data_IF_287155301787
#
_entry.id   IF_287155301787
#
_cell.length_a   1.000
_cell.length_b   1.000
_cell.length_c   1.000
_cell.angle_alpha   90.00
_cell.angle_beta   90.00
_cell.angle_gamma   90.00
#
_symmetry.space_group_name_H-M   'P 1'
#
loop_
_entity.id
_entity.type
_entity.pdbx_description
1 polymer ?
#
# COMPACT_ATOMS: atom_id res chain seq x y z
N UNK A 1 -13.29 -10.78 -28.74
CA UNK A 1 -14.56 -11.14 -29.90
C UNK A 1 -15.31 -10.18 -30.29
N UNK A 2 -14.76 -9.23 -31.12
CA UNK A 2 -15.50 -8.21 -31.68
C UNK A 2 -16.16 -8.41 -33.06
N UNK A 3 -17.71 -8.97 -33.17
CA UNK A 3 -18.04 -8.84 -34.49
C UNK A 3 -18.39 -7.72 -34.79
N UNK A 4 -18.10 -7.56 -35.87
CA UNK A 4 -17.95 -6.02 -36.25
C UNK A 4 -18.95 -6.46 -37.25
N UNK A 5 -20.18 -6.34 -37.08
CA UNK A 5 -21.41 -6.20 -38.11
C UNK A 5 -21.29 -5.96 -39.58
N UNK A 6 -20.81 -7.04 -40.68
CA UNK A 6 -20.82 -6.52 -42.00
C UNK A 6 -21.51 -5.57 -42.58
N UNK A 7 -22.42 -5.97 -41.89
CA UNK A 7 -24.60 -5.54 -42.41
C UNK A 7 -24.20 -4.31 -42.80
N UNK A 8 -23.74 -3.38 -41.89
CA UNK A 8 -24.39 -1.93 -41.84
C UNK A 8 -23.68 -1.05 -42.83
N UNK A 9 -22.63 -1.83 -43.32
CA UNK A 9 -21.41 -1.55 -44.88
C UNK A 9 -22.46 -1.50 -46.03
N UNK A 10 -23.07 -2.68 -46.10
CA UNK A 10 -24.09 -3.14 -47.21
C UNK A 10 -24.98 -2.43 -47.45
N UNK A 11 -25.96 -1.88 -46.52
CA UNK A 11 -27.19 -0.80 -46.43
C UNK A 11 -26.72 0.87 -46.87
N UNK A 12 -25.61 0.99 -46.40
CA UNK A 12 -25.33 2.52 -46.55
C UNK A 12 -24.60 2.47 -48.36
N UNK A 13 -23.88 1.52 -49.24
CA UNK A 13 -23.25 1.63 -50.19
C UNK A 13 -25.02 1.33 -51.02
N UNK A 14 -25.95 0.87 -51.29
CA UNK A 14 -27.23 0.36 -51.93
C UNK A 14 -27.42 1.74 -51.24
N UNK A 15 -27.55 2.57 -50.68
CA UNK A 15 -28.52 4.28 -49.91
C UNK A 15 -27.27 5.12 -51.19
N UNK A 16 -25.65 5.04 -51.18
CA UNK A 16 -25.42 5.84 -52.24
C UNK A 16 -25.77 5.74 -53.65
N UNK A 17 -26.04 4.66 -54.27
CA UNK A 17 -26.02 4.05 -55.54
C UNK A 17 -27.98 4.47 -55.85
N UNK A 18 -28.68 4.30 -54.56
CA UNK A 18 -29.77 4.84 -55.09
C UNK A 18 -30.33 6.46 -54.96
N UNK A 19 -29.62 6.90 -54.72
CA UNK A 19 -29.00 8.39 -54.35
C UNK A 19 -28.59 9.11 -55.84
N UNK A 20 -27.82 8.06 -56.17
CA UNK A 20 -26.85 8.53 -57.18
C UNK A 20 -27.81 8.78 -58.74
N UNK A 21 -28.36 7.74 -58.80
CA UNK A 21 -29.46 7.26 -59.41
C UNK A 21 -30.83 8.53 -59.80
N UNK A 22 -31.06 8.59 -58.62
CA UNK A 22 -31.89 10.02 -58.26
C UNK A 22 -31.63 11.19 -59.04
N UNK A 23 -30.28 11.63 -58.64
CA UNK A 23 -29.80 12.41 -59.13
C UNK A 23 -29.13 12.51 -60.85
N UNK A 24 -28.88 11.63 -61.07
CA UNK A 24 -28.82 11.25 -62.61
C UNK A 24 -30.23 11.47 -63.11
N UNK A 25 -31.33 10.77 -62.84
CA UNK A 25 -32.68 10.92 -63.01
C UNK A 25 -33.29 12.43 -63.44
N UNK A 26 -32.94 13.00 -62.11
CA UNK A 26 -33.48 14.65 -62.09
C UNK A 26 -32.67 15.61 -63.52
N UNK A 27 -31.04 15.68 -63.14
CA UNK A 27 -29.88 15.93 -64.20
C UNK A 27 -31.15 15.34 -65.61
N UNK A 28 -31.31 14.77 -66.04
CA UNK A 28 -31.57 14.28 -67.14
C UNK A 28 -33.10 15.02 -67.42
N UNK A 29 -33.87 15.07 -66.32
CA UNK A 29 -35.59 15.62 -66.94
C UNK A 29 -35.17 16.83 -66.34
N UNK A 30 -34.40 17.59 -65.63
CA UNK A 30 -33.94 19.31 -65.96
C UNK A 30 -33.52 20.07 -67.37
N UNK A 31 -32.34 19.11 -67.57
CA UNK A 31 -31.90 19.46 -69.17
C UNK A 31 -32.87 18.80 -70.36
N UNK A 32 -33.93 17.76 -69.94
CA UNK A 32 -35.12 17.81 -71.03
C UNK A 32 -36.27 19.38 -70.79
N UNK A 33 -36.57 19.50 -69.50
CA UNK A 33 -37.32 20.83 -69.39
C UNK A 33 -36.71 22.06 -69.97
N UNK A 34 -35.35 22.22 -70.37
CA UNK A 34 -34.69 23.43 -70.35
C UNK A 34 -35.11 23.31 -71.85
N UNK A 35 -34.47 22.26 -72.46
CA UNK A 35 -34.63 22.26 -74.26
C UNK A 35 -36.08 22.60 -74.44
N UNK A 36 -37.33 21.64 -73.50
CA UNK A 36 -38.66 22.18 -73.88
C UNK A 36 -38.81 23.55 -73.82
N UNK A 37 -38.27 24.10 -72.92
CA UNK A 37 -38.87 25.39 -72.33
C UNK A 37 -37.95 26.16 -73.57
N UNK A 38 -36.77 26.14 -74.41
CA UNK A 38 -36.05 26.99 -74.87
C UNK A 38 -36.94 26.62 -76.39
N UNK A 39 -37.24 25.37 -76.82
CA UNK A 39 -38.05 25.22 -77.66
C UNK A 39 -39.03 26.05 -78.23
N UNK A 40 -39.71 25.88 -76.74
CA UNK A 40 -41.48 26.59 -76.78
C UNK A 40 -41.41 28.27 -76.82
N UNK A 41 -40.38 28.85 -76.12
CA UNK A 41 -40.11 30.03 -76.55
C UNK A 41 -39.48 30.62 -77.57
N UNK A 42 -38.89 29.96 -78.04
CA UNK A 42 -38.67 29.98 -79.78
C UNK A 42 -39.36 30.37 -80.62
N UNK A 43 -40.39 28.60 -80.59
CA UNK A 43 -42.07 28.75 -81.50
C UNK A 43 -42.98 29.76 -80.98
N UNK A 44 -43.13 30.28 -79.43
CA UNK A 44 -43.94 31.27 -79.17
C UNK A 44 -44.07 32.98 -80.05
N UNK A 45 -42.72 32.75 -80.22
CA UNK A 45 -42.56 34.37 -80.60
C UNK A 45 -41.92 34.37 -82.59
N UNK A 46 -42.84 34.51 -83.36
CA UNK A 46 -42.87 34.97 -84.94
C UNK A 46 -40.97 34.98 -85.17
N UNK A 47 -40.01 33.37 -84.97
CA UNK A 47 -38.92 32.74 -85.47
C UNK A 47 -38.71 33.68 -87.04
N UNK A 48 -39.91 33.52 -87.85
CA UNK A 48 -39.29 34.14 -89.25
C UNK A 48 -39.11 35.71 -89.49
N UNK A 49 -39.72 36.27 -88.22
CA UNK A 49 -39.04 37.59 -88.71
C UNK A 49 -37.70 37.59 -88.18
N UNK A 50 -37.53 36.85 -86.99
CA UNK A 50 -35.92 36.72 -87.10
C UNK A 50 -34.01 36.52 -87.98
N UNK A 51 -35.09 36.02 -88.65
CA UNK A 51 -34.04 35.44 -89.92
C UNK A 51 -34.14 35.85 -91.00
N UNK A 52 -34.74 37.22 -91.06
CA UNK A 52 -35.27 37.96 -92.59
C UNK A 52 -33.60 39.51 -92.12
N UNK A 53 -32.68 39.22 -92.39
CA UNK A 53 -31.19 39.65 -92.26
C UNK A 53 -31.34 41.60 -92.90
N UNK A 54 -32.34 42.36 -92.55
CA UNK A 54 -31.96 43.38 -92.57
C UNK A 54 -32.90 44.31 -91.48
N UNK A 55 -32.29 44.26 -90.48
CA UNK A 55 -32.33 44.97 -88.77
C UNK A 55 -32.50 44.12 -87.94
N UNK A 56 -31.84 43.74 -87.21
CA UNK A 56 -31.62 43.57 -86.02
C UNK A 56 -32.21 43.99 -85.11
N UNK A 57 -33.08 44.38 -84.38
CA UNK A 57 -33.52 45.53 -83.50
C UNK A 57 -33.33 44.83 -82.24
N UNK A 58 -32.18 46.46 -81.72
CA UNK A 58 -31.44 45.96 -80.06
C UNK A 58 -32.51 45.63 -78.74
N UNK A 59 -33.76 45.68 -79.10
CA UNK A 59 -34.99 45.71 -77.96
C UNK A 59 -35.34 44.18 -78.08
N UNK A 60 -34.69 43.30 -79.34
CA UNK A 60 -35.49 41.85 -79.21
C UNK A 60 -33.95 41.28 -78.87
N UNK A 61 -32.39 41.44 -78.90
CA UNK A 61 -31.53 41.27 -78.51
C UNK A 61 -31.24 41.10 -77.11
N UNK A 62 -31.77 42.61 -76.59
CA UNK A 62 -31.86 42.80 -75.07
C UNK A 62 -32.71 41.64 -74.10
N UNK A 63 -33.99 41.73 -74.73
CA UNK A 63 -35.13 40.63 -74.14
C UNK A 63 -34.76 39.12 -73.86
N UNK A 64 -33.79 39.13 -74.78
CA UNK A 64 -33.67 37.30 -75.30
C UNK A 64 -32.21 36.88 -73.96
N UNK A 65 -31.55 38.80 -74.00
CA UNK A 65 -30.56 38.26 -72.79
C UNK A 65 -31.07 38.30 -71.48
N UNK A 66 -31.82 39.05 -71.09
CA UNK A 66 -32.63 38.97 -69.75
C UNK A 66 -33.48 37.64 -69.41
N UNK A 67 -34.05 37.08 -71.01
CA UNK A 67 -34.77 35.91 -70.65
C UNK A 67 -33.43 34.39 -70.57
N UNK A 68 -32.44 34.91 -70.91
CA UNK A 68 -31.72 33.75 -70.69
C UNK A 68 -30.66 33.98 -69.84
N UNK A 69 -30.25 35.18 -69.03
CA UNK A 69 -29.35 35.56 -68.45
C UNK A 69 -30.45 35.58 -67.21
N UNK A 70 -31.36 35.85 -66.89
CA UNK A 70 -33.06 35.47 -65.75
C UNK A 70 -33.29 33.71 -65.62
N UNK A 71 -33.97 33.63 -66.64
CA UNK A 71 -34.39 32.07 -66.21
C UNK A 71 -33.17 30.76 -66.69
N UNK A 72 -32.15 31.33 -67.49
CA UNK A 72 -31.04 29.91 -67.15
C UNK A 72 -29.85 30.36 -66.00
N UNK A 73 -29.93 31.46 -65.75
CA UNK A 73 -28.85 31.76 -64.09
C UNK A 73 -29.79 31.18 -63.30
N UNK A 74 -30.58 31.70 -62.56
CA UNK A 74 -31.87 30.96 -61.94
C UNK A 74 -31.96 29.58 -61.85
N UNK A 75 -31.80 28.81 -62.75
CA UNK A 75 -32.02 27.30 -62.81
C UNK A 75 -30.52 26.96 -62.55
N UNK A 76 -29.50 27.42 -62.64
CA UNK A 76 -28.23 27.23 -62.21
C UNK A 76 -27.76 27.61 -61.05
N UNK A 77 -28.14 28.40 -60.85
CA UNK A 77 -28.31 29.34 -59.19
C UNK A 77 -28.78 28.05 -58.15
N UNK A 78 -30.14 27.79 -58.55
CA UNK A 78 -30.95 26.76 -57.80
C UNK A 78 -30.53 25.49 -57.72
N UNK A 79 -30.29 25.21 -58.59
CA UNK A 79 -28.89 24.00 -58.84
C UNK A 79 -27.97 23.66 -57.77
N UNK A 80 -26.98 24.41 -57.57
CA UNK A 80 -26.19 24.84 -57.38
C UNK A 80 -26.41 24.98 -55.95
N UNK A 81 -27.29 25.67 -55.16
CA UNK A 81 -28.02 25.77 -54.50
C UNK A 81 -28.46 24.49 -53.54
N UNK A 82 -28.72 23.51 -54.25
CA UNK A 82 -29.60 22.21 -54.09
C UNK A 82 -28.28 20.89 -54.21
N UNK A 83 -27.03 21.18 -54.67
CA UNK A 83 -25.97 20.55 -54.92
C UNK A 83 -25.34 20.93 -53.66
N UNK A 84 -25.11 21.96 -53.06
CA UNK A 84 -24.43 22.54 -51.91
C UNK A 84 -25.44 21.88 -50.42
N UNK A 85 -26.57 22.10 -50.40
CA UNK A 85 -27.45 21.71 -49.25
C UNK A 85 -27.36 19.66 -49.26
N UNK A 86 -26.86 18.49 -50.44
CA UNK A 86 -26.95 17.86 -50.80
C UNK A 86 -25.19 17.31 -49.90
N UNK A 87 -24.04 18.35 -50.35
CA UNK A 87 -22.98 18.02 -49.58
C UNK A 87 -22.68 18.47 -48.24
N UNK A 88 -23.81 19.54 -47.72
CA UNK A 88 -23.51 19.62 -46.51
C UNK A 88 -24.32 18.56 -45.45
N UNK A 89 -25.31 18.19 -46.10
CA UNK A 89 -25.98 17.14 -45.51
C UNK A 89 -25.46 16.00 -45.10
N UNK A 90 -24.47 15.06 -46.60
CA UNK A 90 -23.57 14.66 -45.92
C UNK A 90 -22.47 14.76 -45.52
N UNK A 91 -21.91 15.94 -45.71
CA UNK A 91 -21.04 16.30 -44.50
C UNK A 91 -21.09 16.47 -42.80
N UNK A 92 -22.61 16.78 -42.47
CA UNK A 92 -23.18 16.28 -41.00
C UNK A 92 -23.33 14.92 -40.87
N UNK A 93 -23.44 14.21 -41.84
CA UNK A 93 -23.30 12.42 -41.87
C UNK A 93 -22.23 11.63 -41.11
N UNK A 94 -21.22 12.59 -42.19
CA UNK A 94 -20.24 12.04 -41.85
C UNK A 94 -19.47 12.67 -40.83
N UNK A 95 -19.79 13.79 -39.87
CA UNK A 95 -19.13 14.71 -39.09
C UNK A 95 -19.64 13.93 -37.64
N UNK A 96 -21.07 13.66 -37.66
CA UNK A 96 -21.74 12.24 -37.28
C UNK A 96 -21.07 11.25 -36.43
N UNK A 97 -20.73 10.56 -37.53
CA UNK A 97 -19.85 9.54 -37.33
C UNK A 97 -18.66 9.27 -36.90
N UNK A 98 -18.01 10.09 -37.70
CA UNK A 98 -16.35 10.44 -37.20
C UNK A 98 -16.45 11.10 -35.39
N UNK A 99 -17.89 12.58 -35.04
CA UNK A 99 -17.59 12.12 -33.50
C UNK A 99 -17.91 10.90 -32.56
N UNK A 100 -18.41 10.14 -33.19
CA UNK A 100 -19.10 8.38 -32.50
C UNK A 100 -17.39 7.68 -32.61
N UNK A 101 -16.73 7.98 -33.81
CA UNK A 101 -15.28 7.27 -33.65
C UNK A 101 -14.25 7.51 -32.52
N UNK A 102 -14.69 9.12 -32.86
CA UNK A 102 -13.57 10.08 -31.81
C UNK A 102 -14.04 9.68 -30.25
N UNK A 103 -15.20 9.20 -29.89
CA UNK A 103 -15.61 9.07 -28.51
C UNK A 103 -15.54 7.90 -28.08
N UNK A 104 -15.51 6.81 -28.73
CA UNK A 104 -15.42 5.86 -29.02
C UNK A 104 -13.33 5.29 -28.74
N UNK A 105 -12.73 5.74 -29.69
CA UNK A 105 -11.41 6.11 -29.47
C UNK A 105 -10.57 6.28 -28.02
N UNK A 106 -11.78 7.54 -27.58
CA UNK A 106 -10.90 8.18 -26.12
C UNK A 106 -11.42 7.25 -25.23
N UNK A 107 -12.26 6.43 -24.88
CA UNK A 107 -13.17 5.61 -24.45
C UNK A 107 -12.04 4.25 -24.40
N UNK A 108 -11.79 4.21 -25.32
CA UNK A 108 -10.75 2.59 -25.65
C UNK A 108 -9.66 3.18 -24.95
N UNK A 109 -8.99 4.43 -25.18
CA UNK A 109 -7.88 4.99 -24.95
C UNK A 109 -7.55 4.89 -23.47
N UNK A 110 -8.71 5.07 -22.80
CA UNK A 110 -8.44 5.10 -20.76
C UNK A 110 -8.60 4.01 -20.55
N UNK A 111 -9.69 3.47 -21.46
CA UNK A 111 -9.52 1.46 -20.74
C UNK A 111 -8.05 1.09 -20.58
N UNK A 112 -7.42 1.33 -22.11
CA UNK A 112 -6.03 0.86 -22.38
C UNK A 112 -4.97 1.63 -21.44
N UNK A 113 -5.23 2.63 -21.21
CA UNK A 113 -4.36 3.72 -19.84
C UNK A 113 -4.20 2.67 -18.63
N UNK A 114 -5.52 2.95 -18.23
CA UNK A 114 -6.03 1.74 -16.94
C UNK A 114 -5.27 0.60 -17.24
N UNK A 115 -5.78 -0.36 -18.08
CA UNK A 115 -5.37 -1.50 -18.01
C UNK A 115 -3.86 -1.60 -18.21
N UNK A 116 -3.05 -0.89 -18.28
CA UNK A 116 -1.68 -0.73 -18.75
C UNK A 116 -0.99 -0.15 -17.34
N UNK A 117 -1.65 0.40 -16.20
CA UNK A 117 -1.57 0.89 -15.29
C UNK A 117 -1.48 -0.24 -14.33
N UNK A 118 -2.67 -0.80 -14.22
CA UNK A 118 -2.70 -2.78 -13.74
C UNK A 118 -1.65 -3.17 -14.07
N UNK A 119 -1.33 -3.54 -14.91
CA UNK A 119 -0.48 -4.70 -15.67
C UNK A 119 1.16 -4.14 -15.08
N UNK A 120 1.44 -2.55 -15.26
CA UNK A 120 3.02 -1.71 -14.45
C UNK A 120 2.57 -2.16 -13.17
N UNK A 121 1.93 -1.78 -12.47
CA UNK A 121 1.74 -2.42 -10.94
C UNK A 121 1.75 -4.07 -10.22
N UNK A 122 1.27 -4.55 -11.31
CA UNK A 122 1.42 -6.35 -11.04
C UNK A 122 2.79 -6.99 -11.45
N UNK A 123 3.42 -5.81 -12.78
CA UNK A 123 4.44 -6.61 -12.69
C UNK A 123 6.08 -6.22 -12.04
N UNK A 124 5.46 -4.74 -11.15
CA UNK A 124 6.51 -4.50 -9.86
C UNK A 124 6.30 -5.25 -8.81
N UNK A 125 4.98 -5.83 -8.86
CA UNK A 125 4.57 -6.66 -7.70
C UNK A 125 5.49 -7.85 -7.84
N UNK A 126 5.62 -8.73 -9.05
CA UNK A 126 6.29 -10.02 -9.38
C UNK A 126 7.45 -9.70 -9.24
N UNK A 127 8.14 -8.65 -9.93
CA UNK A 127 9.57 -8.43 -9.62
C UNK A 127 9.99 -8.31 -8.15
N UNK A 128 9.19 -7.48 -7.33
CA UNK A 128 9.37 -7.47 -5.91
C UNK A 128 9.62 -8.87 -5.26
N UNK A 129 8.20 -9.95 -5.85
CA UNK A 129 8.69 -10.63 -5.17
C UNK A 129 9.30 -11.88 -5.71
N UNK A 130 10.00 -11.81 -7.14
CA UNK A 130 10.98 -12.38 -7.35
C UNK A 130 12.04 -12.00 -6.42
N UNK A 131 12.62 -10.91 -6.23
CA UNK A 131 13.58 -10.43 -5.37
C UNK A 131 13.57 -10.70 -3.69
N UNK A 132 12.75 -11.00 -3.54
CA UNK A 132 12.28 -10.96 -1.95
C UNK A 132 12.44 -12.90 -1.31
N UNK A 133 11.75 -13.27 -2.52
CA UNK A 133 12.14 -15.13 -2.49
C UNK A 133 13.34 -15.15 -2.74
N UNK A 134 13.96 -14.75 -3.65
CA UNK A 134 15.17 -14.70 -3.66
C UNK A 134 16.53 -14.90 -2.31
N UNK A 135 16.15 -13.39 -1.88
CA UNK A 135 16.46 -12.62 -0.82
C UNK A 135 16.91 -13.40 0.38
N UNK A 136 15.41 -14.01 0.77
CA UNK A 136 14.85 -14.86 1.63
C UNK A 136 15.52 -16.08 1.52
N UNK A 137 15.51 -16.82 -0.04
CA UNK A 137 16.94 -18.56 0.17
C UNK A 137 18.20 -18.06 0.17
N UNK A 138 18.45 -16.92 0.05
CA UNK A 138 20.17 -17.08 0.46
C UNK A 138 20.12 -16.45 1.75
N UNK A 139 19.40 -15.80 2.47
CA UNK A 139 19.18 -15.87 4.13
C UNK A 139 19.20 -17.66 4.52
N UNK A 140 18.34 -17.95 4.03
CA UNK A 140 18.00 -19.77 4.60
C UNK A 140 19.21 -20.46 4.20
N UNK A 141 20.21 -20.47 2.99
CA UNK A 141 21.02 -21.03 2.88
C UNK A 141 22.26 -19.98 3.33
N UNK A 142 22.47 -19.24 3.89
CA UNK A 142 23.38 -18.53 4.86
C UNK A 142 23.54 -19.15 6.16
N UNK A 143 22.06 -19.50 6.72
CA UNK A 143 21.62 -20.20 7.49
C UNK A 143 22.08 -21.61 7.92
N UNK A 144 21.46 -22.37 6.61
CA UNK A 144 22.34 -23.81 6.07
C UNK A 144 23.64 -23.78 6.27
N UNK A 145 24.26 -22.92 5.49
CA UNK A 145 25.99 -22.93 5.49
C UNK A 145 26.15 -22.79 6.65
N UNK A 146 25.69 -22.23 7.89
CA UNK A 146 26.24 -22.28 9.61
C UNK A 146 27.18 -23.25 9.57
N UNK A 147 28.15 -23.02 10.68
CA UNK A 147 28.45 -24.56 11.36
C UNK A 147 29.44 -23.94 12.52
N UNK A 148 29.06 -24.45 13.55
CA UNK A 148 29.46 -24.44 15.10
C UNK A 148 29.21 -25.61 15.66
N UNK A 149 30.06 -26.54 15.99
CA UNK A 149 30.20 -28.00 16.41
C UNK A 149 28.89 -28.98 15.52
N UNK A 150 28.11 -27.96 15.13
CA UNK A 150 26.59 -28.99 14.46
C UNK A 150 26.51 -28.03 12.78
N UNK A 151 25.35 -28.05 11.99
CA UNK A 151 25.16 -27.77 11.01
C UNK A 151 24.08 -26.80 11.03
N UNK A 152 24.01 -25.58 9.96
CA UNK A 152 22.89 -24.98 10.08
C UNK A 152 22.03 -24.04 11.43
N UNK A 153 20.90 -24.09 11.45
CA UNK A 153 19.76 -23.38 12.59
C UNK A 153 20.50 -24.17 13.93
N UNK A 154 20.65 -25.36 13.87
CA UNK A 154 21.38 -26.08 15.16
C UNK A 154 22.92 -25.20 15.55
N UNK A 155 23.66 -24.97 14.45
CA UNK A 155 24.65 -24.75 15.29
C UNK A 155 24.65 -23.24 15.81
N UNK A 156 24.17 -22.74 14.92
CA UNK A 156 23.36 -21.08 15.60
C UNK A 156 22.57 -21.09 17.09
N UNK A 157 21.69 -21.87 17.25
CA UNK A 157 21.15 -22.32 18.38
C UNK A 157 22.14 -22.42 19.40
N UNK A 158 23.08 -23.32 19.62
CA UNK A 158 24.28 -23.73 20.21
C UNK A 158 24.71 -22.57 20.96
N UNK A 159 25.23 -21.64 19.77
CA UNK A 159 25.66 -20.23 19.89
C UNK A 159 24.90 -19.62 20.80
N UNK A 160 23.98 -19.46 20.72
CA UNK A 160 22.81 -18.60 21.46
C UNK A 160 22.29 -19.29 23.45
N UNK A 161 22.84 -20.45 22.99
CA UNK A 161 21.92 -21.14 24.21
C UNK A 161 23.78 -21.25 25.02
N UNK A 162 25.11 -20.94 24.25
CA UNK A 162 25.86 -20.81 25.29
C UNK A 162 26.52 -19.33 25.81
N UNK A 163 26.04 -18.84 24.87
CA UNK A 163 25.39 -17.03 25.70
C UNK A 163 24.91 -16.95 26.80
N UNK A 164 23.62 -17.81 26.51
CA UNK A 164 22.28 -17.82 27.67
C UNK A 164 22.58 -18.49 28.83
N UNK A 165 23.56 -19.34 28.95
CA UNK A 165 24.39 -20.25 30.17
C UNK A 165 25.45 -19.55 31.15
N UNK A 166 25.84 -18.47 30.27
CA UNK A 166 26.83 -17.69 30.98
C UNK A 166 26.71 -17.24 32.13
N UNK A 167 27.46 -17.65 32.77
CA UNK A 167 27.26 -16.98 34.73
C UNK A 167 27.47 -14.97 34.59
N UNK A 168 25.66 -14.96 34.73
CA UNK A 168 25.69 -13.52 34.78
C UNK A 168 25.50 -13.08 35.90
N UNK A 169 25.91 -11.45 36.06
CA UNK A 169 25.87 -11.03 37.68
C UNK A 169 24.78 -9.88 37.60
N UNK A 170 23.06 -10.51 38.19
CA UNK A 170 22.12 -9.75 38.53
C UNK A 170 22.71 -8.22 39.03
N UNK A 171 23.07 -7.25 38.56
CA UNK A 171 23.41 -5.51 38.63
C UNK A 171 21.74 -5.39 38.98
N UNK A 172 21.97 -4.10 40.18
CA UNK A 172 21.50 -3.43 40.75
C UNK A 172 19.87 -3.14 39.79
N UNK A 173 20.33 -2.30 38.54
CA UNK A 173 19.52 -1.88 37.97
C UNK A 173 19.08 -2.73 36.47
N UNK A 174 17.88 -2.69 36.20
CA UNK A 174 17.67 -3.17 34.50
C UNK A 174 18.04 -2.87 33.80
N UNK A 175 18.52 -1.35 33.58
CA UNK A 175 19.60 -1.27 32.41
C UNK A 175 21.05 -1.38 32.38
N UNK A 176 21.79 -1.11 33.88
CA UNK A 176 22.56 -2.13 33.79
C UNK A 176 22.76 -3.38 33.84
N UNK A 177 22.14 -4.06 33.65
CA UNK A 177 22.07 -5.45 33.18
C UNK A 177 21.89 -5.85 31.99
N UNK A 178 21.52 -5.00 31.50
CA UNK A 178 20.90 -5.17 30.10
C UNK A 178 22.16 -4.43 29.23
N UNK A 179 23.05 -3.64 29.88
CA UNK A 179 24.69 -3.21 29.65
C UNK A 179 25.40 -4.11 29.80
N UNK A 180 25.25 -5.12 30.42
CA UNK A 180 25.99 -6.05 31.03
C UNK A 180 25.62 -7.08 29.70
N UNK A 181 24.85 -7.45 29.68
CA UNK A 181 24.26 -8.80 28.33
C UNK A 181 25.03 -8.08 27.57
N UNK A 182 24.75 -6.70 27.02
CA UNK A 182 25.43 -6.37 25.94
C UNK A 182 26.58 -6.57 25.35
N UNK A 183 27.28 -6.43 26.21
CA UNK A 183 28.69 -6.63 26.78
C UNK A 183 28.89 -7.88 26.42
N UNK A 184 28.44 -8.63 27.22
CA UNK A 184 28.58 -10.34 27.08
C UNK A 184 28.36 -11.04 24.98
N UNK A 185 26.91 -10.11 24.95
CA UNK A 185 26.70 -10.59 23.12
C UNK A 185 27.84 -9.88 22.69
N UNK A 186 28.81 -9.29 22.53
CA UNK A 186 30.02 -8.64 22.03
C UNK A 186 31.03 -9.41 21.72
N UNK A 187 31.42 -9.99 23.50
CA UNK A 187 32.29 -11.15 23.23
C UNK A 187 32.01 -12.49 22.39
N UNK A 188 31.09 -12.66 22.35
CA UNK A 188 30.24 -13.89 21.74
C UNK A 188 30.24 -13.82 20.35
N UNK A 189 29.65 -12.28 19.91
CA UNK A 189 29.68 -11.80 19.00
C UNK A 189 31.39 -12.05 17.72
N UNK A 190 32.31 -11.20 18.98
CA UNK A 190 33.48 -11.39 18.21
C UNK A 190 34.41 -12.65 18.26
N UNK A 191 33.97 -13.57 19.08
CA UNK A 191 34.37 -14.82 18.32
C UNK A 191 33.90 -15.64 17.52
N UNK A 192 32.40 -15.12 16.74
CA UNK A 192 32.15 -16.06 16.17
C UNK A 192 31.51 -15.09 14.56
N UNK A 193 32.47 -13.66 14.52
CA UNK A 193 32.17 -12.71 13.81
C UNK A 193 31.31 -13.09 12.24
N UNK A 194 32.68 -14.32 11.98
CA UNK A 194 32.67 -14.68 10.23
C UNK A 194 30.88 -15.15 10.02
N UNK A 195 30.49 -15.89 11.05
CA UNK A 195 29.03 -16.37 10.39
C UNK A 195 28.22 -16.03 11.08
N UNK A 196 28.23 -15.68 12.49
CA UNK A 196 26.85 -14.44 12.77
C UNK A 196 26.83 -12.81 11.98
N UNK A 197 28.07 -12.61 11.49
CA UNK A 197 28.06 -11.76 10.73
C UNK A 197 27.13 -11.91 9.33
N UNK A 198 27.51 -12.65 8.35
CA UNK A 198 26.53 -13.58 6.88
C UNK A 198 25.31 -13.39 7.45
N UNK A 199 25.02 -14.08 8.47
CA UNK A 199 23.76 -14.06 8.86
C UNK A 199 22.54 -12.98 9.11
N UNK A 200 23.69 -11.97 10.16
CA UNK A 200 22.89 -11.00 10.37
C UNK A 200 22.65 -9.80 9.45
N UNK A 201 23.58 -9.93 8.16
CA UNK A 201 23.86 -9.05 7.24
C UNK A 201 22.17 -9.62 6.14
N UNK A 202 22.52 -10.68 5.62
CA UNK A 202 21.14 -11.18 5.16
C UNK A 202 20.26 -10.80 5.55
N UNK A 203 19.48 -11.17 7.07
CA UNK A 203 18.44 -10.89 7.58
C UNK A 203 18.09 -9.16 7.40
N UNK A 204 19.58 -8.55 7.49
CA UNK A 204 18.92 -6.91 7.10
C UNK A 204 18.88 -6.84 5.80
N UNK A 205 19.33 -7.53 5.07
CA UNK A 205 19.17 -7.02 3.68
C UNK A 205 17.78 -7.21 2.88
N UNK A 206 17.21 -8.65 3.78
CA UNK A 206 15.87 -8.91 3.28
C UNK A 206 14.79 -7.78 4.41
N UNK A 207 15.11 -7.29 5.66
CA UNK A 207 14.49 -6.55 5.51
C UNK A 207 14.68 -4.83 5.11
N UNK A 208 15.45 -4.72 4.38
CA UNK A 208 15.86 -3.35 4.34
C UNK A 208 14.71 -3.29 2.51
N UNK A 209 15.27 -4.51 1.94
CA UNK A 209 14.37 -4.42 1.21
C UNK A 209 12.67 -4.35 0.86
N UNK A 210 12.28 -4.65 1.93
CA UNK A 210 10.83 -4.64 2.43
C UNK A 210 10.60 -3.72 3.00
N UNK A 211 11.64 -2.54 3.73
CA UNK A 211 11.69 -1.07 4.06
C UNK A 211 11.62 -0.06 3.06
N UNK A 212 12.24 -0.55 1.99
CA UNK A 212 12.03 0.66 0.86
C UNK A 212 11.31 0.71 -0.03
N UNK A 213 10.83 -0.65 0.06
CA UNK A 213 9.28 -0.57 -0.90
C UNK A 213 8.82 0.71 -0.98
N UNK A 214 8.72 1.42 -0.22
CA UNK A 214 7.44 2.61 -0.14
C UNK A 214 8.14 3.49 -0.95
N UNK A 215 9.49 3.75 -1.19
CA UNK A 215 9.98 4.61 -2.06
C UNK A 215 9.05 4.83 -3.41
N UNK A 216 8.76 5.89 -3.69
CA UNK A 216 8.23 6.65 -5.00
C UNK A 216 9.20 6.09 -6.54
N UNK A 217 8.27 5.93 -7.33
CA UNK A 217 9.48 5.96 -8.24
C UNK A 217 9.35 7.31 -8.83
N UNK A 218 10.13 7.43 -10.23
CA UNK A 218 9.93 8.67 -11.08
C UNK A 218 8.89 9.04 -11.56
N UNK A 219 7.42 8.17 -11.75
CA UNK A 219 6.37 8.75 -12.08
C UNK A 219 5.58 8.60 -10.60
N UNK A 220 5.95 8.79 -9.25
CA UNK A 220 5.03 8.97 -7.92
C UNK A 220 4.23 7.12 -7.81
N UNK A 221 4.78 6.50 -8.38
CA UNK A 221 4.34 4.98 -8.00
C UNK A 221 4.77 4.66 -6.67
N UNK A 222 4.44 4.28 -5.80
CA UNK A 222 5.14 3.05 -4.82
C UNK A 222 5.20 1.40 -5.49
N UNK A 223 6.39 1.16 -5.14
CA UNK A 223 6.55 -0.42 -5.51
C UNK A 223 5.79 -1.46 -4.40
N UNK A 224 5.80 -0.63 -3.82
CA UNK A 224 4.41 -1.80 -2.57
C UNK A 224 3.91 -0.71 -1.63
N UNK A 225 2.22 -0.72 -1.71
CA UNK A 225 1.60 -0.41 -0.69
C UNK A 225 1.78 -0.70 0.79
N UNK A 226 1.42 -0.16 1.89
CA UNK A 226 1.77 -0.55 3.40
C UNK A 226 1.30 -1.72 3.76
N UNK A 227 0.25 -2.58 3.11
CA UNK A 227 -0.56 -3.18 3.74
C UNK A 227 0.59 -4.52 3.42
N UNK A 228 0.82 -4.24 1.96
CA UNK A 228 1.68 -5.45 1.38
C UNK A 228 2.76 -5.84 1.64
N UNK A 229 3.57 -4.59 2.40
CA UNK A 229 4.87 -4.27 2.96
C UNK A 229 4.96 -5.29 4.42
N UNK A 230 3.28 -5.05 5.18
CA UNK A 230 3.34 -5.66 6.14
C UNK A 230 2.99 -7.39 6.33
N UNK A 231 2.56 -7.55 5.44
CA UNK A 231 2.71 -8.94 4.78
C UNK A 231 4.18 -9.53 4.78
N UNK A 232 5.19 -9.20 3.76
CA UNK A 232 6.28 -9.45 3.65
C UNK A 232 6.95 -9.64 4.70
N UNK A 233 7.04 -8.73 5.50
CA UNK A 233 7.65 -8.25 7.07
C UNK A 233 6.50 -9.35 8.07
N UNK A 234 5.61 -10.12 7.90
CA UNK A 234 5.04 -10.80 8.73
C UNK A 234 5.54 -12.37 8.04
N UNK A 235 6.19 -12.61 6.80
CA UNK A 235 6.19 -13.84 5.83
C UNK A 235 8.11 -13.66 6.86
N UNK A 236 8.59 -12.72 6.63
CA UNK A 236 10.40 -13.09 7.47
C UNK A 236 10.38 -12.94 9.11
N UNK A 237 9.47 -12.37 9.52
CA UNK A 237 9.37 -12.67 11.07
C UNK A 237 8.68 -14.55 11.42
N UNK A 238 8.12 -14.57 10.07
CA UNK A 238 7.54 -16.25 10.76
C UNK A 238 8.43 -17.19 10.76
N UNK A 239 10.06 -16.89 9.88
CA UNK A 239 10.86 -17.58 9.73
C UNK A 239 12.32 -17.55 10.71
N UNK A 240 12.31 -16.40 11.60
CA UNK A 240 12.46 -16.60 12.96
C UNK A 240 12.63 -17.16 13.98
N UNK A 241 13.01 -17.93 14.44
CA UNK A 241 13.51 -18.69 15.79
C UNK A 241 13.60 -17.68 17.01
N UNK A 242 13.20 -17.79 18.58
CA UNK A 242 13.50 -17.95 19.33
C UNK A 242 15.21 -16.98 19.41
N UNK A 243 15.75 -17.90 19.19
CA UNK A 243 17.85 -17.20 19.24
C UNK A 243 17.91 -16.58 18.49
N UNK A 244 17.18 -16.66 17.34
CA UNK A 244 17.60 -15.50 16.40
C UNK A 244 16.98 -14.37 17.04
N UNK A 245 15.66 -14.46 17.35
CA UNK A 245 15.09 -12.83 18.13
C UNK A 245 15.95 -12.58 19.16
N UNK A 246 16.49 -13.44 19.85
CA UNK A 246 17.38 -12.93 20.92
C UNK A 246 18.39 -12.49 20.59
N UNK A 247 19.43 -12.73 19.65
CA UNK A 247 20.17 -12.22 19.06
C UNK A 247 20.02 -11.05 18.13
N UNK A 248 19.47 -11.27 17.31
CA UNK A 248 18.48 -9.82 16.70
C UNK A 248 18.59 -8.50 17.65
N UNK A 249 18.31 -8.74 19.03
CA UNK A 249 17.71 -7.87 20.00
C UNK A 249 18.44 -7.53 20.30
N UNK A 250 19.67 -8.13 21.06
CA UNK A 250 21.34 -8.01 21.38
C UNK A 250 22.23 -7.02 20.15
N UNK A 251 21.87 -7.59 19.00
CA UNK A 251 22.52 -6.94 18.34
C UNK A 251 22.50 -5.43 17.72
N UNK A 252 20.80 -5.23 17.77
CA UNK A 252 20.41 -3.97 17.65
C UNK A 252 20.37 -2.73 19.06
N UNK A 253 20.79 -3.57 20.04
CA UNK A 253 21.30 -2.54 21.20
C UNK A 253 22.97 -2.18 20.54
N UNK A 254 23.73 -2.97 20.10
CA UNK A 254 25.05 -2.87 19.52
C UNK A 254 25.32 -1.30 18.33
N UNK A 255 26.90 -0.97 18.52
CA UNK A 255 26.91 0.15 17.24
C UNK A 255 26.52 -0.59 15.99
N UNK A 256 26.82 -2.41 15.95
CA UNK A 256 26.53 -2.81 14.66
C UNK A 256 25.54 -2.95 14.32
N UNK A 257 24.58 -3.17 15.12
CA UNK A 257 23.03 -3.59 14.49
C UNK A 257 22.42 -1.95 14.41
N UNK A 258 23.02 -0.57 14.50
CA UNK A 258 22.58 0.28 14.73
C UNK A 258 21.41 0.41 13.35
N UNK A 259 21.33 0.20 11.81
CA UNK A 259 21.11 0.38 10.57
C UNK A 259 19.81 -0.67 10.78
N UNK A 260 19.97 -2.17 11.53
CA UNK A 260 18.69 -2.77 11.12
C UNK A 260 17.52 -2.53 12.58
N UNK A 261 17.85 -1.73 13.61
CA UNK A 261 16.81 -1.44 14.35
C UNK A 261 15.85 -0.80 14.15
N UNK A 262 16.05 0.21 12.84
CA UNK A 262 15.05 1.14 11.84
C UNK A 262 13.82 -0.29 11.78
N UNK A 263 14.33 -1.30 10.95
CA UNK A 263 13.29 -1.81 10.44
C UNK A 263 13.07 -2.72 11.45
N UNK A 264 13.98 -3.77 12.19
CA UNK A 264 13.01 -3.53 13.61
C UNK A 264 11.97 -3.42 14.36
N UNK A 265 11.59 -2.31 14.37
CA UNK A 265 11.10 -1.13 14.85
C UNK A 265 9.80 -1.13 13.81
N UNK A 266 10.49 -1.23 12.91
CA UNK A 266 8.99 0.01 11.68
C UNK A 266 8.43 -1.54 11.15
N UNK A 267 8.67 -2.82 11.72
CA UNK A 267 8.34 -3.87 11.40
C UNK A 267 8.31 -5.13 12.51
N UNK A 268 8.69 -4.30 13.64
CA UNK A 268 8.00 -5.39 15.17
C UNK A 268 8.04 -6.51 15.26
N UNK A 269 9.94 -7.05 14.11
CA UNK A 269 10.64 -8.10 13.86
C UNK A 269 10.65 -9.11 15.16
N UNK A 270 10.60 -8.54 16.61
CA UNK A 270 11.22 -9.41 17.34
C UNK A 270 9.63 -9.17 18.24
N UNK A 271 8.42 -9.50 17.69
CA UNK A 271 7.11 -9.50 17.98
C UNK A 271 7.52 -10.37 19.43
N UNK A 272 7.71 -11.71 18.91
CA UNK A 272 7.37 -12.80 19.99
C UNK A 272 8.52 -13.31 20.37
N UNK A 273 9.53 -12.23 20.58
CA UNK A 273 11.10 -13.26 21.86
C UNK A 273 10.32 -13.03 22.92
N UNK A 274 11.13 -13.95 23.06
CA UNK A 274 10.67 -15.06 24.80
C UNK A 274 11.67 -14.11 25.88
N UNK A 275 11.02 -12.97 26.49
CA UNK A 275 11.63 -12.22 27.40
C UNK A 275 12.01 -13.03 28.25
N UNK A 276 12.00 -14.07 29.29
CA UNK A 276 11.98 -15.31 30.26
C UNK A 276 13.69 -15.90 29.88
N UNK A 277 13.68 -16.00 28.50
CA UNK A 277 15.17 -16.33 27.91
C UNK A 277 16.18 -15.41 28.15
N UNK A 278 15.76 -13.70 27.93
CA UNK A 278 17.04 -13.06 28.09
C UNK A 278 17.87 -12.85 29.43
N UNK A 279 18.85 -12.74 29.54
CA UNK A 279 19.93 -12.87 30.17
C UNK A 279 19.72 -11.76 31.46
N UNK A 280 18.90 -10.81 30.93
CA UNK A 280 18.46 -9.46 32.49
C UNK A 280 17.37 -10.44 33.05
N UNK A 281 17.32 -11.35 32.82
CA UNK A 281 15.57 -12.12 33.13
C UNK A 281 15.81 -13.14 33.80
N UNK A 282 17.19 -13.86 33.82
CA UNK A 282 17.99 -14.65 34.46
C UNK A 282 17.79 -15.25 35.60
N UNK A 283 17.92 -14.32 36.30
CA UNK A 283 16.88 -13.93 38.21
C UNK A 283 15.37 -14.95 37.96
N UNK A 284 15.00 -14.20 37.14
CA UNK A 284 13.02 -14.59 37.39
C UNK A 284 13.23 -15.96 36.85
N UNK A 285 13.36 -16.45 35.93
CA UNK A 285 13.97 -17.32 35.24
C UNK A 285 14.02 -18.61 36.33
N UNK A 286 15.48 -18.53 36.92
CA UNK A 286 15.80 -19.18 38.02
C UNK A 286 14.75 -19.10 39.44
N UNK A 287 13.84 -18.23 39.39
CA UNK A 287 12.89 -18.14 40.39
C UNK A 287 11.16 -19.39 40.36
N UNK A 288 11.10 -19.33 38.53
CA UNK A 288 10.45 -20.34 37.94
C UNK A 288 10.66 -21.43 38.00
N UNK A 289 12.35 -22.30 38.21
CA UNK A 289 12.79 -23.18 37.50
C UNK A 289 12.88 -23.74 36.99
N UNK A 290 13.10 -25.54 36.39
CA UNK A 290 13.77 -25.77 35.38
C UNK A 290 11.96 -26.20 34.68
N UNK A 291 10.96 -26.25 35.17
CA UNK A 291 10.03 -25.74 34.15
C UNK A 291 9.52 -24.95 33.47
N UNK A 292 9.64 -25.84 32.27
CA UNK A 292 9.99 -25.08 30.71
C UNK A 292 8.30 -24.75 30.13
N UNK A 293 7.21 -25.43 30.61
CA UNK A 293 6.10 -24.85 30.84
C UNK A 293 5.62 -24.08 31.45
N UNK A 294 6.09 -23.48 32.60
CA UNK A 294 5.78 -22.39 33.08
C UNK A 294 6.40 -21.20 32.89
N UNK A 295 7.64 -21.46 32.20
CA UNK A 295 8.59 -20.15 31.38
C UNK A 295 7.79 -19.89 30.09
N UNK A 296 7.12 -20.76 29.35
CA UNK A 296 6.67 -20.39 27.87
C UNK A 296 5.43 -19.72 28.49
N UNK A 297 4.47 -20.34 29.53
CA UNK A 297 3.29 -19.46 29.71
C UNK A 297 3.64 -18.21 30.26
N UNK A 298 4.88 -17.48 31.00
CA UNK A 298 5.13 -16.49 31.44
C UNK A 298 5.57 -15.66 30.36
N UNK A 299 6.21 -16.42 29.01
CA UNK A 299 6.57 -15.34 27.76
C UNK A 299 5.07 -15.26 27.37
N UNK A 300 4.37 -15.81 26.98
CA UNK A 300 2.91 -15.83 26.29
C UNK A 300 1.73 -14.70 26.80
N UNK A 301 2.02 -14.59 28.44
CA UNK A 301 1.47 -13.58 29.08
C UNK A 301 2.11 -12.53 28.82
N UNK A 302 3.27 -12.19 28.94
CA UNK A 302 4.11 -11.29 28.24
C UNK A 302 3.78 -10.47 27.20
N UNK A 303 3.54 -11.49 25.60
CA UNK A 303 3.05 -11.19 24.65
C UNK A 303 1.64 -10.56 25.06
N UNK A 304 0.60 -11.36 25.36
CA UNK A 304 -0.76 -10.55 25.56
C UNK A 304 -0.81 -9.44 25.62
N UNK A 305 0.15 -9.15 27.33
CA UNK A 305 0.08 -7.76 28.01
C UNK A 305 0.67 -6.69 26.79
N UNK A 306 1.82 -6.84 26.28
CA UNK A 306 2.08 -6.21 25.36
C UNK A 306 1.20 -5.73 24.23
N UNK A 307 0.13 -6.66 23.57
CA UNK A 307 -0.67 -6.74 22.52
C UNK A 307 -1.87 -6.19 23.15
N UNK A 308 -2.10 -6.39 24.02
CA UNK A 308 -3.36 -5.17 24.79
C UNK A 308 -2.66 -3.86 24.99
N UNK A 309 -2.13 -3.72 25.35
CA UNK A 309 -1.02 -2.20 25.66
C UNK A 309 -1.36 -1.85 24.33
N UNK A 310 -0.87 -2.14 23.29
CA UNK A 310 -0.72 -1.88 21.95
C UNK A 310 -2.25 -1.48 21.49
N UNK A 311 -2.95 -2.45 21.76
CA UNK A 311 -4.50 -2.47 20.66
C UNK A 311 -5.29 -1.57 21.71
N UNK A 312 -4.75 -0.86 22.98
CA UNK A 312 -5.60 0.55 23.59
C UNK A 312 -4.84 1.55 23.47
N UNK A 313 -4.05 2.08 22.59
CA UNK A 313 -3.73 2.96 22.27
C UNK A 313 -3.74 3.55 20.79
N UNK A 314 -4.73 2.78 20.52
CA UNK A 314 -5.27 3.14 18.93
C UNK A 314 -6.81 3.30 18.90
N UNK A 315 -6.85 4.56 18.53
CA UNK A 315 -8.30 5.28 18.35
C UNK A 315 -9.21 5.17 16.76
N UNK A 316 -10.19 5.18 17.04
CA UNK A 316 -10.85 5.08 16.11
C UNK A 316 -11.81 6.31 15.43
N UNK A 317 -11.37 6.95 14.78
CA UNK A 317 -12.77 8.10 13.99
C UNK A 317 -13.06 7.95 12.81
N UNK A 318 -14.70 8.19 12.31
CA UNK A 318 -15.40 7.84 11.14
C UNK A 318 -14.21 7.06 10.57
N UNK A 319 -14.49 5.84 11.17
CA UNK A 319 -14.38 4.43 10.98
C UNK A 319 -12.98 3.90 10.01
N UNK A 320 -11.75 5.29 10.02
CA UNK A 320 -10.09 5.36 9.63
C UNK A 320 -9.57 5.20 11.41
N UNK A 321 -8.46 3.94 11.62
CA UNK A 321 -7.98 3.82 12.29
C UNK A 321 -7.14 4.77 12.17
N UNK A 322 -6.49 5.93 13.38
CA UNK A 322 -5.58 6.54 13.50
C UNK A 322 -4.75 6.81 14.44
N UNK A 323 -3.33 6.82 14.29
CA UNK A 323 -2.29 6.83 15.64
C UNK A 323 -2.57 8.15 16.65
N UNK A 324 -3.09 8.27 17.88
CA UNK A 324 -2.95 9.01 18.86
C UNK A 324 -1.71 9.58 18.89
N UNK A 325 -1.35 10.58 18.44
CA UNK A 325 0.21 11.31 18.57
C UNK A 325 0.15 11.59 20.64
N UNK A 326 -0.93 11.47 21.19
CA UNK A 326 -1.04 11.75 22.04
C UNK A 326 -0.23 10.58 23.48
N UNK A 327 0.20 11.09 24.79
CA UNK A 327 1.16 10.24 25.53
C UNK A 327 -0.23 9.45 26.21
N UNK A 328 0.12 8.51 26.66
CA UNK A 328 -0.48 7.35 27.52
C UNK A 328 0.12 7.20 28.58
N UNK A 329 -0.68 6.62 29.32
CA UNK A 329 -0.40 6.17 30.99
C UNK A 329 -1.27 5.05 31.26
N UNK A 330 0.08 3.95 31.14
CA UNK A 330 -0.09 2.34 31.54
C UNK A 330 0.04 2.06 33.01
N UNK A 331 -1.49 1.89 33.23
CA UNK A 331 -1.43 1.18 34.59
C UNK A 331 -1.30 -0.17 34.41
N UNK A 332 -0.66 -1.18 35.12
CA UNK A 332 -0.55 -2.51 35.33
C UNK A 332 -1.09 -2.58 37.02
N UNK A 333 -2.00 -3.33 37.29
CA UNK A 333 -2.39 -3.49 38.85
C UNK A 333 -2.92 -5.42 39.16
N UNK A 334 -1.71 -6.05 39.56
CA UNK A 334 -1.39 -6.82 39.73
C UNK A 334 -2.39 -7.37 41.28
N UNK A 335 -3.62 -8.39 41.74
CA UNK A 335 -4.36 -8.43 42.85
C UNK A 335 -4.07 -9.87 43.05
N UNK A 336 -3.51 -9.99 44.17
CA UNK A 336 -2.88 -11.30 44.78
C UNK A 336 -4.38 -12.40 45.43
N UNK A 337 -5.29 -11.84 45.60
CA UNK A 337 -6.46 -11.88 46.44
C UNK A 337 -7.19 -13.21 45.05
N UNK A 338 -7.51 -12.25 44.02
CA UNK A 338 -8.42 -13.05 42.69
C UNK A 338 -7.09 -13.12 41.58
N UNK A 339 -5.80 -13.55 41.76
CA UNK A 339 -4.71 -13.29 40.96
C UNK A 339 -5.40 -13.28 39.61
N UNK A 340 -5.99 -11.88 39.78
CA UNK A 340 -6.12 -10.94 38.62
C UNK A 340 -5.14 -9.92 38.21
N UNK A 341 -4.83 -9.79 36.55
CA UNK A 341 -4.03 -8.80 36.29
C UNK A 341 -4.91 -7.73 35.65
N UNK A 342 -5.29 -6.14 36.58
CA UNK A 342 -6.16 -5.07 35.71
C UNK A 342 -4.74 -4.49 34.89
N UNK A 343 -5.46 -4.03 33.35
CA UNK A 343 -4.15 -3.36 33.04
C UNK A 343 -5.34 -2.12 32.47
N UNK A 344 -5.10 -1.42 32.51
CA UNK A 344 -5.42 0.39 32.37
C UNK A 344 -4.92 1.08 31.70
N UNK A 345 -5.06 1.64 30.30
CA UNK A 345 -4.58 2.24 29.81
C UNK A 345 -5.26 4.09 29.06
N UNK A 346 -4.79 4.81 29.86
CA UNK A 346 -5.55 5.52 29.58
C UNK A 346 -4.45 7.20 28.74
N UNK A 347 -5.38 8.10 28.11
CA UNK A 347 -4.76 9.31 27.54
C UNK A 347 -4.45 10.10 29.08
N UNK A 348 -3.51 10.75 28.74
CA UNK A 348 -2.41 11.65 29.34
C UNK A 348 -3.03 13.26 29.17
N UNK A 349 -3.50 13.85 30.10
CA UNK A 349 -4.03 15.21 29.90
C UNK A 349 -5.55 15.53 29.44
N UNK A 350 -6.03 14.26 28.97
CA UNK A 350 -7.84 14.56 28.92
C UNK A 350 -8.81 14.02 29.95
N UNK A 351 -9.31 14.77 31.04
CA UNK A 351 -9.91 14.86 31.93
C UNK A 351 -11.10 13.99 31.60
N UNK A 352 -11.25 13.01 31.96
CA UNK A 352 -12.69 12.01 31.74
C UNK A 352 -12.94 11.23 30.17
N UNK A 353 -11.65 10.73 29.82
CA UNK A 353 -11.24 10.04 29.10
C UNK A 353 -11.69 8.60 29.54
N UNK A 354 -12.40 7.65 28.63
CA UNK A 354 -12.68 6.24 28.50
C UNK A 354 -11.01 5.64 28.88
N UNK A 355 -10.82 5.15 29.89
CA UNK A 355 -9.51 4.39 30.06
C UNK A 355 -10.08 2.80 29.35
N UNK A 356 -8.90 2.11 28.32
CA UNK A 356 -9.11 0.57 27.76
C UNK A 356 -8.67 0.08 29.32
N UNK A 357 -9.70 -0.70 30.07
CA UNK A 357 -9.49 -1.62 30.75
C UNK A 357 -9.36 -3.23 30.21
N UNK A 358 -8.57 -3.86 30.62
CA UNK A 358 -8.41 -5.74 30.23
C UNK A 358 -8.31 -5.96 31.43
N UNK A 359 -8.93 -7.24 31.90
CA UNK A 359 -8.92 -8.31 32.89
C UNK A 359 -7.77 -9.66 31.83
N UNK A 360 -6.37 -9.49 32.70
CA UNK A 360 -5.90 -11.00 32.15
C UNK A 360 -5.73 -11.77 33.16
N UNK A 361 -6.03 -13.27 33.21
CA UNK A 361 -5.87 -14.09 34.20
C UNK A 361 -4.60 -14.37 34.47
N UNK A 362 -3.99 -14.80 35.77
CA UNK A 362 -3.11 -14.82 35.65
C UNK A 362 -2.68 -16.15 36.16
N UNK A 363 -1.50 -17.22 35.39
CA UNK A 363 -1.09 -17.96 34.94
C UNK A 363 -0.27 -18.43 36.45
N UNK A 364 -0.32 -19.89 36.94
CA UNK A 364 0.71 -20.59 38.08
C UNK A 364 1.83 -20.59 37.98
N UNK A 365 2.44 -19.45 36.81
CA UNK A 365 3.49 -19.45 36.85
C UNK A 365 3.55 -18.28 37.95
N UNK A 366 3.04 -17.00 37.83
CA UNK A 366 3.05 -16.21 38.82
C UNK A 366 2.71 -16.15 40.34
N UNK A 367 1.90 -17.20 40.37
CA UNK A 367 1.74 -18.04 42.13
C UNK A 367 3.48 -18.41 42.91
N UNK A 368 4.27 -18.37 42.11
CA UNK A 368 5.43 -18.73 42.48
C UNK A 368 6.68 -17.82 42.66
N UNK A 369 5.99 -16.22 42.98
CA UNK A 369 6.45 -14.95 43.04
C UNK A 369 5.94 -14.68 44.31
N UNK A 370 6.57 -13.74 45.44
CA UNK A 370 6.41 -12.93 45.84
C UNK A 370 5.56 -11.50 45.01
N UNK A 371 4.51 -10.86 46.32
CA UNK A 371 4.17 -10.05 45.66
C UNK A 371 5.36 -8.64 45.48
N UNK A 372 6.32 -9.08 46.31
CA UNK A 372 7.43 -7.81 46.26
C UNK A 372 8.24 -8.39 44.96
N UNK A 373 8.06 -9.25 44.09
CA UNK A 373 9.14 -9.87 43.32
C UNK A 373 8.38 -9.05 41.83
N UNK A 374 6.61 -9.64 41.89
CA UNK A 374 5.94 -8.99 41.16
C UNK A 374 5.79 -7.45 40.60
N UNK A 375 6.30 -7.01 41.61
CA UNK A 375 6.42 -5.48 41.49
C UNK A 375 7.54 -5.34 41.16
N UNK A 376 8.86 -5.68 41.30
CA UNK A 376 9.96 -5.77 40.22
C UNK A 376 9.92 -6.22 39.17
N UNK A 377 9.39 -7.46 38.74
CA UNK A 377 9.73 -7.73 37.67
C UNK A 377 8.39 -7.32 36.77
N UNK A 378 7.15 -6.93 36.67
CA UNK A 378 6.71 -5.81 36.02
C UNK A 378 7.17 -4.69 35.64
N UNK A 379 7.67 -3.97 36.57
CA UNK A 379 8.64 -2.95 36.35
C UNK A 379 9.62 -2.96 35.73
N UNK A 380 9.93 -3.81 35.54
CA UNK A 380 11.47 -4.21 34.41
C UNK A 380 11.06 -5.15 32.99
N UNK A 381 9.35 -5.53 33.01
CA UNK A 381 8.71 -5.97 32.06
C UNK A 381 8.35 -4.62 31.33
N UNK A 382 7.89 -3.35 31.82
CA UNK A 382 7.20 -2.71 31.12
C UNK A 382 8.60 -1.97 30.29
N UNK A 383 9.82 -1.66 31.61
CA UNK A 383 10.87 -1.34 30.73
C UNK A 383 11.25 -2.16 29.16
N UNK A 384 11.65 -3.00 29.45
CA UNK A 384 11.63 -4.06 28.40
C UNK A 384 10.77 -4.08 27.08
N UNK A 385 8.95 -3.86 27.42
CA UNK A 385 8.52 -3.62 26.44
C UNK A 385 8.79 -2.31 25.75
N UNK A 386 8.89 -1.53 26.58
CA UNK A 386 9.49 0.10 25.75
C UNK A 386 10.56 0.42 25.38
N UNK A 387 11.67 -0.40 25.99
CA UNK A 387 12.78 -0.76 25.19
C UNK A 387 12.63 -1.39 23.75
N UNK A 388 12.33 -2.65 23.64
CA UNK A 388 11.82 -3.34 22.30
C UNK A 388 11.29 -2.66 21.44
N UNK A 389 10.41 -1.53 21.70
CA UNK A 389 9.72 -0.52 21.12
C UNK A 389 10.69 -0.22 20.33
N UNK A 390 12.12 0.52 21.19
CA UNK A 390 12.30 2.20 21.00
C UNK A 390 13.94 1.66 21.00
N UNK A 391 14.71 1.17 20.03
CA UNK A 391 16.18 1.34 20.87
C UNK A 391 16.99 2.35 20.91
N UNK A 392 16.41 3.31 20.07
CA UNK A 392 17.19 4.51 19.89
C UNK A 392 17.07 5.36 21.24
N UNK A 393 16.39 4.64 22.49
CA UNK A 393 16.59 6.11 23.56
C UNK A 393 17.48 4.90 24.54
N UNK A 394 18.06 4.02 24.37
CA UNK A 394 18.99 2.84 24.86
C UNK A 394 20.07 3.71 25.95
N UNK A 395 20.98 4.62 25.09
CA UNK A 395 22.12 5.80 25.58
C UNK A 395 21.49 6.82 26.07
N UNK A 396 20.42 7.04 26.37
CA UNK A 396 19.85 8.70 26.54
C UNK A 396 18.57 8.45 28.09
N UNK A 397 18.48 9.52 27.99
CA UNK A 397 17.68 9.55 29.15
C UNK A 397 16.25 9.46 28.52
N UNK A 398 15.94 8.66 28.82
CA UNK A 398 14.13 8.07 27.92
C UNK A 398 13.30 8.52 28.65
N UNK A 399 12.92 9.72 28.09
CA UNK A 399 11.85 10.88 28.61
C UNK A 399 10.38 9.61 29.29
N UNK A 400 10.87 8.47 29.62
CA UNK A 400 9.57 7.45 30.14
C UNK A 400 9.96 7.33 31.52
N UNK A 401 8.99 7.52 32.19
CA UNK A 401 9.10 7.24 33.97
C UNK A 401 8.23 5.98 33.69
N UNK A 402 8.92 4.85 34.20
CA UNK A 402 8.09 3.59 35.05
C UNK A 402 8.42 3.70 37.00
N UNK A 403 6.98 3.82 37.33
CA UNK A 403 6.73 4.06 38.66
C UNK A 403 6.28 2.39 39.36
N UNK A 404 6.62 1.61 40.49
CA UNK A 404 5.99 0.49 40.80
C UNK A 404 6.07 1.06 42.68
N UNK A 405 4.60 0.29 43.16
CA UNK A 405 4.13 1.06 44.10
C UNK A 405 3.47 -0.40 44.36
N UNK A 406 3.45 -0.63 46.26
CA UNK A 406 2.35 -1.87 46.29
C UNK A 406 1.29 -0.75 46.98
N UNK A 407 0.00 -0.91 47.19
CA UNK A 407 -1.17 -0.89 47.49
C UNK A 407 -0.62 -1.20 49.41
N UNK A 408 -1.50 0.07 50.25
CA UNK A 408 -1.08 0.25 51.44
C UNK A 408 -1.48 -1.04 52.27
N UNK A 409 -2.25 -2.20 51.94
CA UNK A 409 -2.68 -3.04 52.24
C UNK A 409 -1.45 -4.32 52.35
N UNK A 410 -0.73 -4.30 50.56
CA UNK A 410 0.46 -5.12 50.16
C UNK A 410 0.01 -5.91 49.08
N UNK A 411 -1.64 -5.97 49.59
CA UNK A 411 -2.31 -7.19 48.40
C UNK A 411 -2.54 -6.73 46.48
N UNK A 412 -1.69 -5.30 46.24
CA UNK A 412 -1.95 -4.54 45.04
C UNK A 412 -0.51 -4.49 44.55
N UNK A 413 -0.14 -5.24 43.33
CA UNK A 413 1.12 -4.50 42.47
C UNK A 413 0.82 -3.13 41.60
N UNK A 414 0.89 -1.88 41.78
CA UNK A 414 0.17 -0.83 40.60
C UNK A 414 2.03 -0.31 40.10
N UNK A 415 1.93 -0.87 38.47
CA UNK A 415 3.02 0.06 38.39
C UNK A 415 2.57 0.71 37.24
N UNK A 416 2.80 2.02 36.71
CA UNK A 416 2.77 2.93 36.02
C UNK A 416 3.73 3.48 35.38
N UNK A 417 3.41 3.42 34.08
CA UNK A 417 4.44 3.52 33.15
C UNK A 417 3.55 4.52 32.16
N UNK A 418 4.63 5.97 31.82
CA UNK A 418 4.03 7.19 31.19
C UNK A 418 4.97 6.76 29.72
N UNK A 419 3.87 6.91 28.65
CA UNK A 419 4.45 6.44 26.66
C UNK A 419 4.37 8.30 26.39
N UNK A 420 5.66 8.75 26.09
CA UNK A 420 5.47 9.88 25.54
C UNK A 420 5.53 10.13 23.74
N UNK A 421 6.23 9.03 23.15
CA UNK A 421 5.96 8.61 22.20
C UNK A 421 5.29 8.33 20.89
N UNK A 422 4.64 8.11 20.01
CA UNK A 422 3.98 7.77 18.93
C UNK A 422 4.24 6.56 18.10
N UNK A 423 5.78 6.17 18.57
CA UNK A 423 6.46 5.18 17.45
C UNK A 423 5.87 3.67 17.73
N UNK A 424 5.57 3.45 19.30
CA UNK A 424 4.42 2.20 19.52
C UNK A 424 3.59 1.89 18.31
N UNK A 425 2.41 2.87 17.93
CA UNK A 425 1.23 2.51 17.51
C UNK A 425 1.61 2.68 16.03
N UNK A 426 3.04 3.43 15.86
CA UNK A 426 3.25 3.06 14.49
C UNK A 426 3.28 1.61 13.89
N UNK A 427 4.42 0.87 15.13
CA UNK A 427 4.86 -0.37 14.47
C UNK A 427 2.97 -1.46 14.83
N UNK A 428 2.31 -1.11 15.28
CA UNK A 428 1.00 -1.60 15.45
C UNK A 428 0.04 -1.35 14.22
N UNK A 429 -0.09 0.06 14.10
CA UNK A 429 -0.76 0.10 12.98
C UNK A 429 -0.86 -0.49 11.54
N UNK A 430 0.82 -0.42 11.46
CA UNK A 430 1.43 -1.16 10.24
C UNK A 430 0.90 -3.00 9.92
N UNK A 431 0.75 -3.59 11.35
CA UNK A 431 0.45 -5.25 11.55
C UNK A 431 -1.34 -5.61 11.72
N UNK A 432 -1.54 -4.55 12.02
CA UNK A 432 -3.35 -4.16 11.67
C UNK A 432 -3.88 -2.87 11.16
N UNK A 433 -3.83 -2.86 9.84
CA UNK A 433 -4.16 -1.79 8.48
C UNK A 433 -5.40 -1.53 8.41
#
# INVERSE_FOLDING_TARGET
MIEVTENDNVTSNDRILKESDRINKIKKWSIRISVVAAILFLWGRDFSKIFTWSKIENDVLGTYGDFIGGFIGTGVTLYSAYLLFITLKEQNAVNKKTQKVNTNVISTNNAVVKTNKIIIAQTYLQLFDNKFTTFLSLYQHALDAYRYNNKGREAFVNIIDSFLEKPFRNNSTYISRTKAAVKEYEQIYAANCREMSVHLWMLYHVARLIGMADNEDDDGNTILDEENRVIYAKCLRAQLCDEEMIMLRYNCLTNKGKNMQEFVNQFNLIKHIPLMSLLEFKKWKAKIGVDEALVSCMNAHFIALRKFILESCIGESEGKVFLDSRKYNIQVVFEDSNKKLIVTVTLKNVAGSPGHEGEMLIDKALSKFTIGDLKKLYKEYLKEILLVSNFYQFNGSDGRRIDSRLSTDRTKVICTAENDYPWILASWQRENP
#
